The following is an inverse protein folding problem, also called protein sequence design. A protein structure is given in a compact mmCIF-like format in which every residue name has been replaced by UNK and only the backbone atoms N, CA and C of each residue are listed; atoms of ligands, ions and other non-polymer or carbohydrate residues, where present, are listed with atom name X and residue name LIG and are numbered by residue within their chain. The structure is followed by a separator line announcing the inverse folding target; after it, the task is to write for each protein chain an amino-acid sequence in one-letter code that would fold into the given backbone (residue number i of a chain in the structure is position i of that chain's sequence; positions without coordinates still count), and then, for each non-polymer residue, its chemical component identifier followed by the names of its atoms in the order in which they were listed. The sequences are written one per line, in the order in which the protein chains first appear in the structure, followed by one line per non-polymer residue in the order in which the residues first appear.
data_IF_959928393386
#
_entry.id   IF_959928393386
#
_cell.length_a   1.000
_cell.length_b   1.000
_cell.length_c   1.000
_cell.angle_alpha   90.00
_cell.angle_beta   90.00
_cell.angle_gamma   90.00
#
_symmetry.space_group_name_H-M   'P 1'
#
loop_
_entity.id
_entity.type
_entity.pdbx_description
1 polymer ?
#
# COMPACT_ATOMS: atom_id res chain seq x y z
N UNK A 1 6.08 1.14 -21.65
CA UNK A 1 6.18 1.34 -20.01
C UNK A 1 5.34 0.75 -19.48
N UNK A 2 5.49 0.03 -18.18
CA UNK A 2 4.81 -0.85 -17.85
C UNK A 2 4.17 0.19 -16.54
N UNK A 3 2.72 0.58 -16.29
CA UNK A 3 2.24 1.06 -15.23
C UNK A 3 1.81 0.69 -14.00
N UNK A 4 1.21 1.33 -12.91
CA UNK A 4 1.30 1.41 -11.51
C UNK A 4 0.18 0.13 -11.70
N UNK A 5 -0.95 0.27 -12.01
CA UNK A 5 -1.83 -1.38 -12.32
C UNK A 5 -0.99 -2.42 -12.62
N UNK A 6 -0.54 -2.25 -14.04
CA UNK A 6 -0.09 -3.76 -14.44
C UNK A 6 1.38 -4.13 -13.90
N UNK A 7 1.98 -3.54 -12.79
CA UNK A 7 2.97 -3.86 -11.58
C UNK A 7 2.45 -4.53 -10.53
N UNK A 8 1.02 -3.72 -10.07
CA UNK A 8 0.03 -4.53 -8.98
C UNK A 8 -0.44 -6.05 -9.13
N UNK A 9 -1.12 -5.87 -10.88
CA UNK A 9 -1.72 -7.05 -11.11
C UNK A 9 -0.18 -8.29 -11.19
N UNK A 10 0.58 -7.57 -11.60
CA UNK A 10 2.14 -8.92 -11.64
C UNK A 10 2.44 -9.15 -10.07
N UNK A 11 2.58 -8.07 -9.30
CA UNK A 11 2.97 -8.26 -8.06
C UNK A 11 1.85 -9.73 -7.36
N UNK A 12 0.67 -9.19 -7.38
CA UNK A 12 -0.55 -10.17 -7.16
C UNK A 12 -0.42 -11.71 -7.71
N UNK A 13 -0.37 -11.51 -8.89
CA UNK A 13 0.41 -13.10 -9.76
C UNK A 13 1.21 -13.77 -8.92
N UNK A 14 2.20 -12.54 -8.74
CA UNK A 14 3.27 -13.96 -8.25
C UNK A 14 3.60 -13.76 -6.21
N UNK A 15 2.38 -13.91 -5.54
CA UNK A 15 2.26 -13.54 -4.31
C UNK A 15 3.61 -12.58 -3.89
N UNK A 16 3.80 -11.43 -4.36
CA UNK A 16 5.14 -10.94 -3.81
C UNK A 16 4.60 -9.89 -3.11
N UNK A 17 4.64 -10.16 -1.80
CA UNK A 17 4.28 -9.18 -0.88
C UNK A 17 4.84 -7.88 -0.49
N UNK A 18 6.16 -8.08 -0.54
CA UNK A 18 7.38 -7.13 -0.27
C UNK A 18 7.00 -5.85 -1.55
N UNK A 19 6.53 -6.31 -2.37
CA UNK A 19 6.29 -5.42 -3.57
C UNK A 19 5.20 -5.09 -3.66
N UNK A 20 3.51 -5.71 -3.17
CA UNK A 20 2.91 -5.35 -2.88
C UNK A 20 2.51 -3.95 -1.93
N UNK A 21 3.32 -4.05 -1.02
CA UNK A 21 3.47 -3.06 0.60
C UNK A 21 4.18 -1.74 -0.68
N UNK A 22 5.04 -1.76 -1.29
CA UNK A 22 5.42 -0.31 -2.03
C UNK A 22 4.81 -0.04 -2.38
N UNK A 23 4.03 -0.94 -3.60
CA UNK A 23 3.29 -0.77 -5.16
C UNK A 23 1.90 0.33 -4.42
N UNK A 24 1.35 -0.21 -3.36
CA UNK A 24 0.40 0.05 -2.66
C UNK A 24 0.71 1.40 -2.05
N UNK A 25 1.57 1.48 -1.24
CA UNK A 25 2.02 3.21 -1.16
C UNK A 25 2.44 4.31 -2.24
N UNK A 26 2.66 3.64 -3.12
CA UNK A 26 3.19 4.52 -4.39
C UNK A 26 1.83 4.97 -4.86
N UNK A 27 0.96 4.02 -5.01
CA UNK A 27 -0.90 4.09 -5.36
C UNK A 27 -1.36 5.48 -4.53
N UNK A 28 -0.93 4.82 -2.91
CA UNK A 28 -1.46 5.59 -1.93
C UNK A 28 -0.89 7.28 -2.37
N UNK A 29 0.36 8.01 -2.59
CA UNK A 29 1.18 8.62 -2.78
C UNK A 29 0.74 9.62 -3.93
N UNK A 30 -0.11 8.79 -4.91
CA UNK A 30 -0.77 8.94 -6.18
C UNK A 30 -2.21 9.38 -6.16
N UNK A 31 -2.80 9.08 -5.45
CA UNK A 31 -4.35 9.00 -5.27
C UNK A 31 -4.92 10.66 -5.00
N UNK A 32 -6.05 10.38 -5.85
CA UNK A 32 -7.34 12.02 -6.06
C UNK A 32 -7.52 12.40 -4.50
N UNK A 33 -7.59 11.82 -3.53
CA UNK A 33 -7.93 12.67 -2.50
C UNK A 33 -8.05 11.48 -1.41
N UNK A 34 -8.25 11.56 -0.33
CA UNK A 34 -7.79 11.38 1.43
C UNK A 34 -8.29 9.88 1.07
N UNK A 35 -9.57 9.64 1.09
CA UNK A 35 -10.64 8.27 0.63
C UNK A 35 -9.64 7.21 0.01
N UNK A 36 -9.09 7.35 -1.41
CA UNK A 36 -8.77 6.57 -2.28
C UNK A 36 -7.03 6.69 -1.39
N UNK A 37 -6.36 7.41 -0.99
CA UNK A 37 -5.05 7.52 -0.24
C UNK A 37 -5.12 6.55 0.29
N UNK A 38 -6.42 6.54 1.47
CA UNK A 38 -6.39 5.54 2.52
C UNK A 38 -6.62 4.19 2.15
N UNK A 39 -7.68 3.78 1.14
CA UNK A 39 -8.18 2.60 1.04
C UNK A 39 -6.04 1.97 0.39
N UNK A 40 -5.44 2.52 -0.32
CA UNK A 40 -4.78 1.51 -0.85
C UNK A 40 -3.40 1.78 0.68
N UNK A 41 -3.20 2.77 1.36
CA UNK A 41 -2.83 2.44 2.62
C UNK A 41 -2.90 1.49 3.28
N UNK A 42 -4.15 1.19 3.63
CA UNK A 42 -4.94 0.12 4.18
C UNK A 42 -4.12 -1.64 3.69
N UNK A 43 -4.51 -1.41 2.38
CA UNK A 43 -3.74 -2.26 1.18
C UNK A 43 -2.44 -2.95 1.94
N UNK A 44 -1.32 -1.46 2.03
CA UNK A 44 0.05 -1.85 1.94
C UNK A 44 -0.16 -2.14 3.53
N UNK A 45 -0.61 -1.59 4.51
CA UNK A 45 -0.52 -1.84 5.78
C UNK A 45 -0.73 -3.43 6.14
N UNK A 46 -2.03 -3.97 5.34
CA UNK A 46 -1.90 -5.02 5.80
C UNK A 46 -1.14 -6.35 5.47
N UNK A 47 -0.78 -5.86 4.10
CA UNK A 47 0.54 -6.88 3.24
C UNK A 47 2.08 -6.65 4.26
N UNK A 48 2.18 -5.58 4.83
CA UNK A 48 3.29 -5.28 5.84
C UNK A 48 3.05 -5.98 6.73
N UNK A 49 2.34 -6.11 7.38
CA UNK A 49 2.00 -7.10 8.61
C UNK A 49 1.74 -8.14 8.07
N UNK A 50 1.55 -8.96 7.04
CA UNK A 50 1.53 -10.49 7.39
C UNK A 50 2.99 -10.89 6.87
N UNK A 51 3.92 -9.65 6.00
CA UNK A 51 5.25 -10.04 6.30
C UNK A 51 6.29 -9.78 7.17
N UNK A 52 4.84 -9.22 8.33
CA UNK A 52 6.41 -8.33 9.58
C UNK A 52 7.33 -7.37 8.49
N UNK A 53 6.86 -6.59 8.03
CA UNK A 53 7.83 -5.64 7.66
C UNK A 53 7.56 -4.64 8.34
N UNK A 54 8.72 -3.80 8.69
CA UNK A 54 8.83 -2.61 9.32
C UNK A 54 8.22 -1.17 8.88
N UNK A 55 7.71 -1.38 7.47
CA UNK A 55 6.81 -0.51 6.58
C UNK A 55 5.53 -0.43 7.68
N UNK A 56 5.46 -1.53 8.01
CA UNK A 56 3.95 -1.23 9.42
C UNK A 56 3.43 -0.34 9.73
N UNK A 57 4.81 0.58 10.35
CA UNK A 57 4.60 1.28 11.65
C UNK A 57 4.74 2.86 10.57
N UNK A 58 5.06 3.17 9.87
CA UNK A 58 4.97 4.27 8.94
C UNK A 58 3.46 4.23 8.57
N UNK A 59 3.54 3.06 7.29
CA UNK A 59 1.63 2.88 7.41
C UNK A 59 0.68 3.34 8.26
N UNK A 60 0.91 2.67 9.53
CA UNK A 60 -0.14 2.68 10.73
C UNK A 60 -0.36 4.13 10.99
N UNK A 61 1.32 5.02 11.04
CA UNK A 61 1.40 6.15 11.34
C UNK A 61 0.43 7.25 10.64
N UNK A 62 0.67 7.20 8.93
CA UNK A 62 -0.17 7.68 7.73
C UNK A 62 -1.75 7.20 8.35
N UNK A 63 -1.89 6.10 8.42
CA UNK A 63 -3.53 6.06 8.64
C UNK A 63 -4.41 6.81 10.25
N UNK A 64 -3.40 7.01 10.77
CA UNK A 64 -3.73 7.16 12.31
C UNK A 64 -3.73 8.71 12.02
N UNK A 65 -2.94 9.52 11.19
CA UNK A 65 -3.06 11.33 10.85
C UNK A 65 -4.44 11.34 10.09
N UNK A 66 -4.83 10.16 9.14
CA UNK A 66 -5.90 10.84 8.56
C UNK A 66 -7.80 10.34 9.00
N UNK A 67 -6.85 9.71 10.57
CA UNK A 67 -8.45 9.54 11.84
C UNK A 67 -9.10 8.23 11.06
N UNK A 68 -7.93 6.95 10.51
CA UNK A 68 -8.87 5.71 10.28
C UNK A 68 -8.27 4.52 11.03
N UNK A 69 -7.44 5.07 11.64
CA UNK A 69 -7.08 3.67 12.88
C UNK A 69 -7.41 4.46 14.40
#
# INVERSE_FOLDING_TARGET
MTSLQDRLLAAHARHDRAALVGLYTEAADMAANVDAACFYLTHAYIFALEKGDPASDALYQRLKAEGRV
#
